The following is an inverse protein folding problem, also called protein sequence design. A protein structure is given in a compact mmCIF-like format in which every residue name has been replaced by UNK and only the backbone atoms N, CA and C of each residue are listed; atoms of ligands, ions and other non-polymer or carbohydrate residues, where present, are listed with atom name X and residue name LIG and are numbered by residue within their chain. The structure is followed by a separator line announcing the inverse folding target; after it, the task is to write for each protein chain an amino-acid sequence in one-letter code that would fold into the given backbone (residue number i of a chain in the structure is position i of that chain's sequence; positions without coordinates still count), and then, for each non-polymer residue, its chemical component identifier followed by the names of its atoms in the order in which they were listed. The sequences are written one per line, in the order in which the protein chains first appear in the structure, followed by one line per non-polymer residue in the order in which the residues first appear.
data_IF_069846238180
#
_entry.id   IF_069846238180
#
_cell.length_a   1.000
_cell.length_b   1.000
_cell.length_c   1.000
_cell.angle_alpha   90.00
_cell.angle_beta   90.00
_cell.angle_gamma   90.00
#
_symmetry.space_group_name_H-M   'P 1'
#
loop_
_entity.id
_entity.type
_entity.pdbx_description
1 polymer ?
#
# COMPACT_ATOMS: atom_id res chain seq x y z
N UNK A 1 21.37 0.24 20.16
CA UNK A 1 20.12 0.17 21.15
C UNK A 1 19.84 1.60 21.78
N UNK A 2 21.49 1.81 22.59
CA UNK A 2 20.94 3.60 23.11
C UNK A 2 20.13 4.43 22.23
N UNK A 3 20.57 4.78 20.72
CA UNK A 3 20.23 5.77 20.21
C UNK A 3 18.30 5.29 19.34
N UNK A 4 18.43 4.05 19.65
CA UNK A 4 16.73 3.88 19.31
C UNK A 4 15.83 4.05 20.60
N UNK A 5 16.63 4.00 21.54
CA UNK A 5 15.52 4.15 23.26
C UNK A 5 15.72 5.39 23.00
N UNK A 6 16.60 6.51 22.70
CA UNK A 6 16.50 7.74 23.02
C UNK A 6 15.68 8.73 21.65
N UNK A 7 15.76 8.18 20.70
CA UNK A 7 14.78 8.51 19.55
C UNK A 7 13.62 8.25 19.74
N UNK A 8 12.92 7.52 20.35
CA UNK A 8 11.61 6.47 20.98
C UNK A 8 11.14 7.49 22.56
N UNK A 9 12.22 8.24 23.21
CA UNK A 9 12.27 8.85 24.32
C UNK A 9 12.02 10.56 23.81
N UNK A 10 12.32 10.65 22.60
CA UNK A 10 12.08 12.14 22.35
C UNK A 10 11.15 12.32 21.40
N UNK A 11 10.37 10.82 20.73
CA UNK A 11 8.91 11.07 20.04
C UNK A 11 8.23 11.41 21.45
N UNK A 12 7.90 10.75 22.65
CA UNK A 12 7.01 11.07 23.54
C UNK A 12 7.16 12.15 24.62
N UNK A 13 8.31 13.04 23.83
CA UNK A 13 8.56 14.46 24.56
C UNK A 13 7.57 15.67 23.79
N UNK A 14 7.75 15.19 22.53
CA UNK A 14 7.04 15.88 22.15
C UNK A 14 5.11 15.61 21.37
N UNK A 15 4.18 16.64 22.39
CA UNK A 15 2.73 16.68 22.36
C UNK A 15 2.07 16.37 21.57
N UNK A 16 2.73 17.49 20.33
CA UNK A 16 1.77 16.72 19.17
C UNK A 16 1.84 15.71 18.61
N UNK A 17 3.63 15.87 18.36
CA UNK A 17 3.78 13.88 17.94
C UNK A 17 3.04 12.90 18.63
N UNK A 18 3.06 12.98 19.88
CA UNK A 18 2.64 11.99 20.76
C UNK A 18 1.16 11.76 20.66
N UNK A 19 0.14 13.08 20.82
CA UNK A 19 -1.03 13.02 20.39
C UNK A 19 -1.64 12.60 19.03
N UNK A 20 -0.73 12.85 18.07
CA UNK A 20 -1.18 12.10 16.53
C UNK A 20 -1.04 10.46 16.48
N UNK A 21 0.11 9.91 16.83
CA UNK A 21 0.45 8.52 17.41
C UNK A 21 -0.80 7.90 18.06
N UNK A 22 -1.23 8.67 19.17
CA UNK A 22 -2.24 7.93 20.40
C UNK A 22 -3.63 8.02 19.35
N UNK A 23 -4.12 9.00 18.31
CA UNK A 23 -5.24 9.70 17.53
C UNK A 23 -4.62 7.97 16.54
N UNK A 24 -3.95 7.87 15.88
CA UNK A 24 -3.86 6.71 14.73
C UNK A 24 -3.93 5.54 15.66
N UNK A 25 -3.40 5.19 16.79
CA UNK A 25 -3.54 3.87 17.42
C UNK A 25 -4.72 3.58 17.70
N UNK A 26 -5.64 4.52 18.28
CA UNK A 26 -7.07 5.06 18.93
C UNK A 26 -8.07 4.12 17.09
N UNK A 27 -7.94 4.76 16.74
CA UNK A 27 -8.17 4.82 15.07
C UNK A 27 -8.34 3.56 14.48
N UNK A 28 -7.28 3.01 14.55
CA UNK A 28 -6.21 1.43 14.61
C UNK A 28 -7.24 0.24 14.96
N UNK A 29 -7.37 0.82 16.38
CA UNK A 29 -7.95 -0.74 17.65
C UNK A 29 -9.64 -0.45 17.44
N UNK A 30 -10.20 1.07 16.99
CA UNK A 30 -11.77 0.73 16.96
C UNK A 30 -11.76 -0.24 15.54
N UNK A 31 -10.91 0.51 14.30
CA UNK A 31 -10.90 -0.70 12.85
C UNK A 31 -11.04 -2.40 13.38
N UNK A 32 -9.90 -2.50 14.09
CA UNK A 32 -9.33 -3.92 14.17
C UNK A 32 -10.60 -4.21 15.10
N UNK A 33 -11.47 -3.57 15.73
CA UNK A 33 -12.78 -4.20 16.77
C UNK A 33 -13.98 -4.70 16.13
N UNK A 34 -14.00 -3.44 14.95
CA UNK A 34 -15.18 -3.86 13.65
C UNK A 34 -15.16 -4.69 12.93
N UNK A 35 -13.74 -5.37 12.55
CA UNK A 35 -13.66 -6.05 11.48
C UNK A 35 -13.88 -7.67 12.49
N UNK A 36 -13.99 -7.53 13.57
CA UNK A 36 -14.66 -8.89 14.71
C UNK A 36 -15.89 -8.91 14.56
N UNK A 37 -16.50 -7.84 14.33
CA UNK A 37 -17.94 -7.33 14.52
C UNK A 37 -18.77 -8.24 13.51
N UNK A 38 -19.59 -9.42 13.32
CA UNK A 38 -20.29 -10.45 12.23
C UNK A 38 -21.18 -9.78 11.98
N UNK A 39 -21.69 -9.77 10.57
CA UNK A 39 -22.97 -9.32 9.78
C UNK A 39 -24.51 -9.65 11.21
N UNK A 40 -25.18 -9.09 11.16
CA UNK A 40 -26.52 -9.35 12.34
C UNK A 40 -27.41 -10.20 11.25
N UNK A 41 -27.57 -11.59 11.68
CA UNK A 41 -28.20 -12.69 10.99
C UNK A 41 -27.53 -13.59 10.62
N UNK A 42 -25.96 -13.76 10.79
CA UNK A 42 -25.00 -14.98 10.97
C UNK A 42 -24.85 -15.63 12.38
N UNK A 43 -24.92 -16.52 12.05
CA UNK A 43 -24.01 -17.29 13.15
C UNK A 43 -22.33 -17.60 13.18
N UNK A 44 -21.95 -16.66 14.10
CA UNK A 44 -20.27 -16.71 14.36
C UNK A 44 -19.58 -18.32 14.31
N UNK A 45 -20.39 -18.89 15.05
CA UNK A 45 -19.57 -20.50 15.61
C UNK A 45 -19.95 -21.23 14.12
N UNK A 46 -21.13 -21.13 13.55
CA UNK A 46 -20.65 -21.92 12.12
C UNK A 46 -19.87 -21.01 10.86
N UNK A 47 -18.75 -20.03 11.02
CA UNK A 47 -17.97 -19.37 9.88
C UNK A 47 -16.40 -20.48 9.69
N UNK A 48 -16.62 -21.20 10.49
CA UNK A 48 -15.40 -22.31 10.16
C UNK A 48 -15.23 -22.47 8.98
N UNK A 49 -16.37 -23.04 8.49
CA UNK A 49 -16.39 -23.63 6.88
C UNK A 49 -16.04 -22.58 6.01
N UNK A 50 -16.28 -21.48 5.87
CA UNK A 50 -15.91 -20.17 5.06
C UNK A 50 -14.63 -19.78 5.63
N UNK A 51 -14.35 -19.90 6.54
CA UNK A 51 -12.27 -19.70 6.82
C UNK A 51 -11.62 -21.10 6.07
N UNK A 52 -11.98 -22.17 6.27
CA UNK A 52 -11.64 -23.19 5.38
C UNK A 52 -11.03 -23.48 3.70
N UNK A 53 -12.50 -22.40 2.72
CA UNK A 53 -12.57 -22.24 1.96
C UNK A 53 -12.08 -21.07 1.15
N UNK A 54 -11.59 -20.07 2.40
CA UNK A 54 -10.88 -18.80 2.45
C UNK A 54 -9.55 -18.85 1.96
N UNK A 55 -9.64 -20.10 2.28
CA UNK A 55 -7.67 -20.68 2.30
C UNK A 55 -6.58 -20.35 0.98
N UNK A 56 -7.78 -20.83 -0.08
CA UNK A 56 -7.02 -21.09 -1.26
C UNK A 56 -7.51 -20.10 -2.83
N UNK A 57 -6.89 -19.73 -3.65
CA UNK A 57 -7.69 -18.82 -4.50
C UNK A 57 -7.68 -17.41 -4.19
N UNK A 58 -8.74 -16.39 -4.84
CA UNK A 58 -9.09 -14.60 -4.64
C UNK A 58 -9.13 -14.60 -3.24
N UNK A 59 -10.39 -15.30 -2.82
CA UNK A 59 -10.59 -15.18 -0.91
C UNK A 59 -9.95 -15.08 -0.33
N UNK A 60 -8.69 -16.00 -0.16
CA UNK A 60 -7.30 -15.39 0.61
C UNK A 60 -6.69 -14.46 0.74
N UNK A 61 -6.55 -13.44 -0.58
CA UNK A 61 -5.99 -11.93 -0.83
C UNK A 61 -6.93 -11.04 -0.19
N UNK A 62 -8.55 -11.30 -0.40
CA UNK A 62 -9.27 -10.81 0.27
C UNK A 62 -9.50 -10.46 1.80
N UNK A 63 -9.43 -11.49 2.54
CA UNK A 63 -9.12 -11.70 3.33
C UNK A 63 -7.86 -11.60 3.67
N UNK A 64 -6.54 -11.43 3.75
CA UNK A 64 -5.70 -11.02 3.87
C UNK A 64 -5.40 -9.52 4.00
N UNK A 65 -6.28 -8.88 3.51
CA UNK A 65 -6.13 -7.51 2.76
C UNK A 65 -6.68 -7.10 4.05
N UNK A 66 -8.15 -7.48 4.61
CA UNK A 66 -9.42 -6.70 5.41
C UNK A 66 -8.93 -7.50 7.00
N UNK A 67 -7.61 -8.33 7.09
CA UNK A 67 -7.13 -8.60 8.21
C UNK A 67 -8.34 -9.82 9.25
N UNK A 68 -8.84 -10.92 8.11
CA UNK A 68 -9.98 -11.61 8.23
C UNK A 68 -10.75 -11.14 8.83
N UNK A 69 -11.40 -10.33 8.22
CA UNK A 69 -12.91 -9.66 8.27
C UNK A 69 -13.75 -10.30 7.41
N UNK A 70 -13.22 -11.00 5.86
CA UNK A 70 -13.79 -11.06 4.44
C UNK A 70 -14.31 -12.85 5.39
N UNK A 71 -13.21 -13.52 5.72
CA UNK A 71 -13.75 -15.24 6.46
C UNK A 71 -14.56 -15.06 7.52
N UNK A 72 -14.71 -14.01 8.50
CA UNK A 72 -15.82 -13.78 9.33
C UNK A 72 -16.98 -12.82 9.07
N UNK A 73 -17.36 -12.69 8.27
CA UNK A 73 -18.21 -12.09 7.74
C UNK A 73 -18.41 -10.84 8.61
N UNK A 74 -18.04 -10.04 8.29
CA UNK A 74 -17.86 -8.92 9.27
C UNK A 74 -18.41 -7.78 8.45
N UNK A 75 -18.82 -6.89 9.39
CA UNK A 75 -19.21 -5.13 8.81
C UNK A 75 -18.49 -4.55 8.29
N UNK A 76 -17.18 -5.28 8.51
CA UNK A 76 -15.69 -4.84 7.00
C UNK A 76 -15.35 -5.93 6.53
N UNK A 77 -16.08 -6.68 6.00
CA UNK A 77 -15.90 -7.47 5.07
C UNK A 77 -15.55 -7.20 3.39
N UNK A 78 -15.78 -6.21 3.06
CA UNK A 78 -15.14 -5.73 1.88
C UNK A 78 -13.83 -4.89 2.08
N UNK A 79 -13.83 -4.08 3.84
CA UNK A 79 -12.88 -3.64 4.03
C UNK A 79 -12.60 -2.03 2.86
N UNK A 80 -11.27 -2.04 2.73
CA UNK A 80 -11.38 -0.43 1.84
C UNK A 80 -10.88 -0.81 0.63
N UNK A 81 -11.20 -2.22 0.43
CA UNK A 81 -10.45 -2.55 -1.52
C UNK A 81 -11.60 -2.21 -2.38
N UNK A 82 -13.10 -1.75 -1.83
CA UNK A 82 -13.92 -0.54 -2.79
C UNK A 82 -13.30 0.27 -3.24
N UNK A 83 -13.01 0.90 -2.00
CA UNK A 83 -12.26 2.57 -2.28
C UNK A 83 -10.66 2.01 -3.05
N UNK A 84 -10.07 1.72 -2.69
CA UNK A 84 -8.84 1.44 -3.27
C UNK A 84 -9.13 1.52 -5.10
N UNK A 85 -9.93 0.45 -5.43
CA UNK A 85 -10.52 0.49 -6.67
C UNK A 85 -11.04 1.48 -7.35
N UNK A 86 -11.79 2.80 -6.84
CA UNK A 86 -12.73 3.49 -6.97
C UNK A 86 -11.42 4.50 -7.19
N UNK A 87 -10.70 4.68 -6.36
CA UNK A 87 -9.03 5.57 -6.20
C UNK A 87 -8.11 5.07 -7.59
N UNK A 88 -7.98 4.30 -8.28
CA UNK A 88 -7.40 3.13 -8.81
C UNK A 88 -8.04 4.23 -10.68
N UNK A 89 -9.87 3.94 -10.44
CA UNK A 89 -10.10 3.94 -11.71
C UNK A 89 -10.21 5.51 -11.78
N UNK A 90 -10.63 6.70 -10.64
CA UNK A 90 -10.43 7.92 -10.41
C UNK A 90 -9.33 8.65 -11.21
N UNK A 91 -8.22 7.50 -10.70
CA UNK A 91 -6.30 8.22 -11.27
C UNK A 91 -6.24 8.04 -12.57
N UNK A 92 -6.86 7.03 -12.81
CA UNK A 92 -6.63 6.57 -14.70
C UNK A 92 -7.73 7.21 -15.40
N UNK A 93 -8.49 7.65 -14.85
CA UNK A 93 -9.57 8.92 -15.81
C UNK A 93 -9.03 10.27 -15.78
N UNK A 94 -7.95 10.79 -14.42
CA UNK A 94 -7.64 11.79 -14.61
C UNK A 94 -6.99 11.91 -15.56
N UNK A 95 -6.57 10.81 -15.95
CA UNK A 95 -5.19 11.03 -17.62
C UNK A 95 -5.98 11.39 -18.65
N UNK A 96 -7.07 10.38 -18.79
CA UNK A 96 -8.35 10.32 -19.90
C UNK A 96 -9.30 11.38 -20.10
N UNK A 97 -9.70 11.67 -19.14
CA UNK A 97 -10.65 13.17 -18.89
C UNK A 97 -9.96 13.92 -18.78
N UNK A 98 -9.97 15.33 -19.94
CA UNK A 98 -9.39 16.22 -19.44
C UNK A 98 -10.18 17.77 -18.09
N UNK A 99 -11.63 17.44 -18.02
CA UNK A 99 -12.11 17.98 -16.88
C UNK A 99 -11.35 17.14 -15.34
N UNK A 100 -11.13 16.28 -15.09
CA UNK A 100 -10.35 15.39 -14.25
C UNK A 100 -8.75 15.73 -14.45
N UNK A 101 -8.27 16.08 -15.13
CA UNK A 101 -6.57 16.71 -15.70
C UNK A 101 -6.65 18.08 -14.91
N UNK A 102 -7.44 18.86 -15.13
CA UNK A 102 -7.68 20.61 -14.54
C UNK A 102 -8.01 20.05 -13.31
N UNK A 103 -8.87 18.98 -12.47
CA UNK A 103 -8.89 19.07 -10.97
C UNK A 103 -7.76 18.81 -10.48
N UNK A 104 -6.91 18.24 -11.01
CA UNK A 104 -5.51 17.77 -10.23
C UNK A 104 -4.52 18.81 -10.38
N UNK A 105 -4.63 19.71 -11.51
CA UNK A 105 -3.97 20.68 -11.41
C UNK A 105 -4.28 22.29 -10.51
N UNK A 106 -5.64 22.12 -10.00
CA UNK A 106 -6.35 22.80 -9.35
C UNK A 106 -5.92 23.10 -7.46
N UNK A 107 -4.73 22.23 -7.72
CA UNK A 107 -4.52 22.65 -6.13
C UNK A 107 -5.00 21.88 -5.11
N UNK A 108 -5.53 22.34 -3.96
CA UNK A 108 -6.13 21.87 -3.05
C UNK A 108 -8.19 21.52 -2.87
N UNK A 109 -8.16 22.82 -4.16
CA UNK A 109 -9.89 22.81 -3.92
C UNK A 109 -10.45 21.68 -4.69
N UNK A 110 -9.23 21.40 -6.15
CA UNK A 110 -8.96 20.54 -7.02
C UNK A 110 -8.95 18.91 -6.53
N UNK A 111 -8.17 18.58 -5.61
CA UNK A 111 -8.12 17.48 -4.53
C UNK A 111 -9.41 16.75 -3.60
N UNK A 112 -10.17 17.95 -3.20
CA UNK A 112 -11.40 17.69 -2.36
C UNK A 112 -12.50 17.37 -3.48
N UNK A 113 -12.80 17.47 -4.27
CA UNK A 113 -13.39 17.45 -5.56
C UNK A 113 -13.31 15.73 -5.95
N UNK A 114 -12.31 15.62 -6.27
CA UNK A 114 -11.68 14.33 -6.94
C UNK A 114 -11.64 13.34 -5.88
N UNK A 115 -11.18 13.86 -4.44
CA UNK A 115 -12.03 12.77 -3.28
C UNK A 115 -13.02 12.66 -3.01
N UNK A 116 -14.05 13.83 -3.42
CA UNK A 116 -15.64 13.19 -3.35
C UNK A 116 -16.06 12.57 -4.08
N UNK A 117 -15.52 12.41 -5.52
CA UNK A 117 -15.61 11.75 -6.62
C UNK A 117 -15.64 10.32 -6.49
N UNK A 118 -14.25 9.96 -6.24
CA UNK A 118 -14.19 9.04 -5.22
C UNK A 118 -14.62 8.60 -4.32
N UNK A 119 -15.07 8.88 -3.14
CA UNK A 119 -16.44 8.37 -2.40
C UNK A 119 -17.66 7.82 -2.99
N UNK A 120 -18.22 8.42 -4.07
CA UNK A 120 -19.07 8.45 -4.53
C UNK A 120 -19.30 7.01 -5.52
N UNK A 121 -18.00 7.29 -6.39
CA UNK A 121 -17.70 5.55 -7.06
C UNK A 121 -17.31 4.42 -5.78
N UNK A 122 -16.87 4.67 -4.84
CA UNK A 122 -16.85 3.72 -3.90
C UNK A 122 -18.14 3.16 -3.31
N UNK A 123 -18.88 3.94 -3.17
CA UNK A 123 -20.26 3.42 -2.94
C UNK A 123 -21.20 2.78 -3.97
N UNK A 124 -21.08 3.17 -5.03
CA UNK A 124 -21.48 2.40 -6.59
C UNK A 124 -20.67 1.20 -6.38
N UNK A 125 -19.23 1.23 -6.42
CA UNK A 125 -18.67 -0.30 -6.65
C UNK A 125 -18.95 -1.08 -5.49
N UNK A 126 -19.09 -0.60 -4.45
CA UNK A 126 -19.65 -1.54 -2.84
C UNK A 126 -21.03 -2.00 -3.06
N UNK A 127 -21.80 -1.23 -3.79
CA UNK A 127 -23.35 -1.72 -4.40
C UNK A 127 -23.73 -2.76 -5.10
N UNK A 128 -22.80 -2.84 -5.94
CA UNK A 128 -22.75 -4.23 -7.01
C UNK A 128 -21.87 -4.92 -5.92
N UNK A 129 -20.76 -5.01 -5.58
CA UNK A 129 -20.25 -5.97 -4.87
C UNK A 129 -20.44 -6.70 -3.60
N UNK A 130 -21.67 -6.11 -2.78
CA UNK A 130 -22.02 -6.42 -1.63
C UNK A 130 -23.45 -7.70 -1.63
N UNK A 131 -24.03 -7.17 -2.88
CA UNK A 131 -24.79 -8.39 -3.52
C UNK A 131 -23.80 -9.79 -3.69
N UNK A 132 -22.96 -9.68 -4.62
CA UNK A 132 -22.13 -10.54 -5.11
C UNK A 132 -21.55 -11.31 -3.55
N UNK A 133 -20.99 -10.59 -3.04
CA UNK A 133 -20.31 -11.50 -1.37
C UNK A 133 -21.27 -12.11 -0.78
N UNK A 134 -22.60 -11.58 -0.42
CA UNK A 134 -23.52 -12.39 -0.28
C UNK A 134 -24.44 -13.37 -0.69
N UNK A 135 -24.23 -13.70 -1.74
CA UNK A 135 -24.10 -14.70 -2.99
C UNK A 135 -23.65 -16.00 -2.27
N UNK A 136 -22.11 -15.45 -2.13
CA UNK A 136 -21.35 -15.83 -1.66
C UNK A 136 -21.28 -16.81 -0.84
N UNK A 137 -21.92 -16.03 -0.06
CA UNK A 137 -21.82 -16.46 1.92
C UNK A 137 -23.16 -17.43 2.08
N UNK A 138 -24.35 -17.12 1.39
CA UNK A 138 -24.94 -18.32 0.84
C UNK A 138 -24.80 -19.83 0.03
N UNK A 139 -24.07 -19.65 -1.09
CA UNK A 139 -23.13 -20.90 -1.55
C UNK A 139 -22.29 -21.61 -0.65
N UNK A 140 -21.51 -20.74 0.15
CA UNK A 140 -20.59 -21.46 1.05
C UNK A 140 -21.06 -21.91 2.71
N UNK A 141 -22.01 -20.96 3.29
CA UNK A 141 -22.35 -21.36 4.56
C UNK A 141 -23.53 -22.48 4.35
N UNK A 142 -23.55 -23.37 5.71
CA UNK A 142 -24.89 -24.33 5.63
C UNK A 142 -25.94 -23.41 5.98
N UNK A 143 -27.23 -23.67 5.42
CA UNK A 143 -28.48 -23.66 5.65
C UNK A 143 -28.85 -23.49 7.19
N UNK A 144 -28.34 -24.09 8.11
CA UNK A 144 -28.04 -23.69 9.79
C UNK A 144 -27.03 -22.45 10.30
N UNK A 145 -26.32 -21.67 9.11
CA UNK A 145 -25.18 -20.47 9.51
C UNK A 145 -26.45 -19.29 9.68
N UNK A 146 -27.45 -19.52 9.10
CA UNK A 146 -28.78 -17.81 8.86
C UNK A 146 -29.70 -18.53 10.05
N UNK A 147 -29.59 -17.07 10.82
CA UNK A 147 -30.68 -17.03 12.14
C UNK A 147 -31.91 -17.26 11.63
N UNK A 148 -32.58 -18.01 11.54
CA UNK A 148 -34.53 -18.17 11.62
C UNK A 148 -34.99 -16.98 11.64
N UNK A 149 -35.91 -16.36 10.44
CA UNK A 149 -37.04 -15.58 11.13
C UNK A 149 -36.43 -14.02 10.33
N UNK A 150 -35.09 -14.63 9.16
CA UNK A 150 -35.25 -13.30 8.12
C UNK A 150 -35.30 -13.81 6.66
N UNK A 151 -36.27 -13.16 5.98
CA UNK A 151 -35.98 -13.74 4.92
C UNK A 151 -35.20 -13.35 3.93
N UNK A 152 -35.13 -13.78 3.02
CA UNK A 152 -33.62 -14.20 1.86
C UNK A 152 -33.45 -12.72 1.18
N UNK A 153 -34.61 -11.13 0.95
CA UNK A 153 -34.55 -10.60 0.69
C UNK A 153 -34.52 -9.44 2.05
N UNK A 154 -34.90 -9.91 2.68
CA UNK A 154 -34.56 -8.62 3.73
C UNK A 154 -32.91 -8.75 4.33
N UNK A 155 -32.60 -9.71 5.09
CA UNK A 155 -30.97 -10.39 4.80
C UNK A 155 -29.65 -9.66 3.86
N UNK A 156 -30.44 -9.72 2.39
CA UNK A 156 -29.38 -9.45 1.63
C UNK A 156 -29.81 -7.67 1.53
N UNK A 157 -30.75 -6.86 1.53
CA UNK A 157 -31.13 -5.31 1.80
C UNK A 157 -29.76 -4.69 2.87
N UNK A 158 -30.41 -5.87 4.02
CA UNK A 158 -29.71 -5.02 5.27
C UNK A 158 -28.20 -5.11 5.17
N UNK A 159 -27.80 -6.76 4.95
CA UNK A 159 -26.53 -6.64 4.91
C UNK A 159 -25.84 -5.95 4.04
N UNK A 160 -26.13 -5.56 2.90
CA UNK A 160 -25.67 -4.53 1.74
C UNK A 160 -25.74 -3.02 2.49
N UNK A 161 -26.57 -2.63 3.18
CA UNK A 161 -26.68 -1.44 3.16
C UNK A 161 -25.24 -1.32 4.34
N UNK A 162 -25.36 -2.78 5.42
CA UNK A 162 -24.36 -2.62 6.53
C UNK A 162 -22.98 -2.68 6.07
N UNK A 163 -22.96 -3.35 4.73
CA UNK A 163 -21.66 -3.47 4.28
C UNK A 163 -20.62 -1.93 3.50
N UNK A 164 -22.17 -1.60 2.94
CA UNK A 164 -21.52 0.27 2.47
C UNK A 164 -21.71 0.72 3.29
N UNK A 165 -22.13 1.23 4.56
CA UNK A 165 -21.87 1.74 5.92
C UNK A 165 -20.34 1.82 6.35
N UNK A 166 -20.31 -0.09 6.53
CA UNK A 166 -18.94 -0.51 6.93
C UNK A 166 -17.57 0.28 6.21
N UNK A 167 -17.60 0.03 4.92
CA UNK A 167 -16.72 0.64 3.59
C UNK A 167 -16.27 1.87 3.90
N UNK A 168 -17.55 2.78 3.76
CA UNK A 168 -17.76 4.12 4.03
C UNK A 168 -17.03 4.30 5.78
N UNK A 169 -17.33 3.85 6.56
CA UNK A 169 -16.69 4.49 8.25
C UNK A 169 -15.25 3.73 7.48
N UNK A 170 -14.64 2.67 7.16
CA UNK A 170 -13.12 2.02 7.17
C UNK A 170 -12.83 3.40 6.31
N UNK A 171 -13.26 3.70 5.30
CA UNK A 171 -12.57 5.32 4.30
C UNK A 171 -12.58 6.35 5.44
N UNK A 172 -13.55 7.08 6.15
CA UNK A 172 -13.47 7.44 6.84
C UNK A 172 -12.28 7.79 7.60
N UNK A 173 -12.22 6.45 8.82
CA UNK A 173 -11.58 6.23 9.48
C UNK A 173 -9.82 6.52 8.61
N UNK A 174 -9.68 5.91 7.84
CA UNK A 174 -8.80 6.01 6.77
C UNK A 174 -7.86 7.62 6.81
N UNK A 175 -9.18 8.28 6.26
CA UNK A 175 -8.99 9.57 5.94
C UNK A 175 -8.71 10.70 6.96
N UNK A 176 -9.37 10.57 8.56
CA UNK A 176 -9.40 10.93 9.85
C UNK A 176 -7.78 10.25 10.31
N UNK A 177 -6.80 9.42 10.27
CA UNK A 177 -5.62 9.15 10.28
C UNK A 177 -4.48 10.10 10.05
N UNK A 178 -5.05 10.19 7.85
CA UNK A 178 -3.98 10.99 7.03
C UNK A 178 -4.44 12.49 7.58
N UNK A 179 -5.11 12.90 8.34
CA UNK A 179 -5.11 14.38 8.52
C UNK A 179 -4.92 14.90 10.29
N UNK A 180 -5.51 13.72 11.34
CA UNK A 180 -5.08 14.10 12.53
C UNK A 180 -3.92 13.06 13.11
N UNK A 181 -3.52 11.87 12.01
CA UNK A 181 -2.57 11.21 12.67
C UNK A 181 -1.43 11.07 12.24
N UNK A 182 -0.73 10.00 11.96
CA UNK A 182 0.81 9.83 11.09
C UNK A 182 0.50 9.46 10.28
N UNK A 183 1.29 9.38 8.75
CA UNK A 183 1.60 8.56 8.30
C UNK A 183 -0.09 8.38 6.84
N UNK A 184 0.35 8.02 5.81
CA UNK A 184 -1.15 7.46 5.33
C UNK A 184 -1.76 6.30 5.83
N UNK A 185 -2.96 7.08 6.51
CA UNK A 185 -4.28 6.34 7.06
C UNK A 185 -4.52 4.85 6.24
N UNK A 186 -5.22 5.22 4.89
CA UNK A 186 -5.64 4.09 4.39
C UNK A 186 -4.65 2.96 3.79
N UNK A 187 -3.09 2.92 3.87
CA UNK A 187 -2.02 2.11 3.63
C UNK A 187 -1.68 1.57 5.19
N UNK A 188 -1.96 2.28 6.41
CA UNK A 188 -1.67 1.81 7.73
C UNK A 188 -3.05 0.74 8.05
N UNK A 189 -3.75 1.16 7.65
CA UNK A 189 -5.33 0.56 7.71
C UNK A 189 -5.03 -0.93 6.83
N UNK A 190 -4.92 -0.90 5.49
CA UNK A 190 -4.04 -2.70 5.19
C UNK A 190 -3.17 -3.02 5.68
N UNK A 191 -1.93 -2.62 5.51
CA UNK A 191 -0.52 -2.80 6.80
C UNK A 191 -1.16 -3.40 8.25
N UNK A 192 -2.14 -3.05 8.93
CA UNK A 192 -2.24 -3.74 10.27
C UNK A 192 -3.56 -4.78 9.92
N UNK A 193 -4.27 -4.88 9.04
CA UNK A 193 -4.95 -5.79 8.37
C UNK A 193 -3.81 -6.96 7.64
N UNK A 194 -2.84 -7.02 7.40
CA UNK A 194 -1.98 -7.86 6.76
C UNK A 194 -1.71 -8.02 8.57
N UNK A 195 -0.63 -7.26 9.47
CA UNK A 195 -0.21 -7.74 10.21
C UNK A 195 -0.88 -8.63 10.93
N UNK A 196 -1.99 -8.32 11.25
CA UNK A 196 -2.81 -9.25 12.33
C UNK A 196 -2.91 -10.59 11.44
N UNK A 197 -2.56 -10.85 10.41
CA UNK A 197 -3.32 -12.35 10.48
C UNK A 197 -1.39 -12.94 10.41
N UNK A 198 -0.70 -12.10 10.60
CA UNK A 198 0.86 -12.77 10.81
C UNK A 198 1.02 -13.75 11.63
N UNK A 199 0.39 -13.30 13.20
CA UNK A 199 0.30 -14.14 14.40
C UNK A 199 0.02 -15.88 13.68
N UNK A 200 -1.19 -15.80 13.40
CA UNK A 200 -2.04 -17.07 13.12
C UNK A 200 -0.97 -18.21 11.85
N UNK A 201 -0.86 -17.14 10.88
CA UNK A 201 0.10 -17.99 9.78
C UNK A 201 1.19 -18.52 10.52
N UNK A 202 1.96 -17.88 11.10
CA UNK A 202 3.19 -18.38 11.50
C UNK A 202 3.19 -19.27 12.68
N UNK A 203 2.13 -19.34 13.35
CA UNK A 203 1.64 -20.68 14.41
C UNK A 203 1.43 -21.45 13.06
N UNK A 204 0.47 -21.98 12.59
CA UNK A 204 -0.02 -22.65 11.41
C UNK A 204 1.52 -23.43 11.01
N UNK A 205 2.15 -23.10 10.37
CA UNK A 205 3.28 -23.13 9.87
C UNK A 205 4.33 -23.69 10.63
N UNK A 206 4.30 -23.22 12.42
CA UNK A 206 5.52 -23.98 13.14
C UNK A 206 4.38 -25.11 13.39
N UNK A 207 3.31 -25.40 13.73
CA UNK A 207 2.72 -26.74 14.03
C UNK A 207 2.89 -27.75 12.81
N UNK A 208 2.49 -27.03 11.26
CA UNK A 208 2.60 -28.08 10.61
C UNK A 208 4.14 -29.01 10.73
N UNK A 209 5.49 -27.85 11.02
CA UNK A 209 6.86 -28.93 10.50
C UNK A 209 7.24 -29.39 12.16
N UNK A 210 6.17 -28.98 12.97
CA UNK A 210 7.00 -29.52 13.95
C UNK A 210 6.20 -30.97 14.65
N UNK A 211 4.51 -30.70 14.75
CA UNK A 211 3.85 -32.04 14.45
C UNK A 211 3.63 -32.93 13.49
N UNK A 212 3.57 -32.52 12.45
CA UNK A 212 3.70 -33.34 10.93
C UNK A 212 4.96 -33.82 10.06
N UNK A 213 5.86 -33.50 10.62
CA UNK A 213 7.11 -33.83 10.55
C UNK A 213 7.40 -33.70 8.68
N UNK A 214 6.84 -32.43 8.60
CA UNK A 214 6.52 -31.93 7.14
C UNK A 214 8.54 -30.64 6.75
N UNK A 215 9.13 -31.94 6.70
CA UNK A 215 10.61 -31.48 6.31
C UNK A 215 11.31 -31.03 7.92
N UNK A 216 11.02 -31.33 9.27
CA UNK A 216 11.80 -30.79 10.56
C UNK A 216 11.77 -29.63 10.90
N UNK A 217 12.30 -29.41 11.95
CA UNK A 217 12.16 -27.93 12.47
C UNK A 217 13.44 -27.08 12.08
N UNK A 218 14.20 -27.87 11.19
CA UNK A 218 15.48 -27.38 10.31
C UNK A 218 14.96 -26.88 9.42
N UNK A 219 14.01 -27.23 8.73
CA UNK A 219 13.28 -26.43 7.19
C UNK A 219 12.87 -24.96 7.92
N UNK A 220 12.03 -24.85 9.08
CA UNK A 220 11.22 -23.55 9.55
C UNK A 220 12.86 -22.49 9.51
N UNK A 221 13.62 -22.92 10.52
CA UNK A 221 14.85 -22.22 10.47
C UNK A 221 15.77 -21.29 9.13
N UNK A 222 15.35 -22.38 8.08
CA UNK A 222 15.98 -21.90 6.88
C UNK A 222 14.69 -20.98 6.21
N UNK A 223 13.69 -21.03 6.27
CA UNK A 223 12.52 -20.13 6.55
C UNK A 223 12.86 -19.08 6.84
N UNK A 224 12.77 -19.14 7.82
CA UNK A 224 12.96 -17.11 8.90
C UNK A 224 13.93 -16.93 8.26
N UNK A 225 15.67 -17.56 7.69
CA UNK A 225 15.97 -16.34 7.49
C UNK A 225 16.37 -15.83 6.00
N UNK A 226 15.25 -16.80 5.10
CA UNK A 226 15.19 -16.65 3.63
C UNK A 226 13.94 -15.40 4.09
N UNK A 227 12.59 -15.40 4.55
CA UNK A 227 12.23 -14.13 5.22
C UNK A 227 13.14 -13.06 5.73
N UNK A 228 13.69 -13.45 6.36
CA UNK A 228 14.68 -11.61 6.39
C UNK A 228 15.37 -10.89 5.28
N UNK A 229 15.81 -11.90 4.83
CA UNK A 229 17.18 -11.71 3.62
C UNK A 229 15.65 -10.93 2.49
N UNK A 230 14.49 -11.39 2.70
CA UNK A 230 13.39 -10.57 1.77
C UNK A 230 13.32 -9.51 2.08
N UNK A 231 12.98 -9.11 3.16
CA UNK A 231 13.01 -8.22 3.92
C UNK A 231 13.92 -6.93 4.03
N UNK A 232 15.21 -7.47 4.24
CA UNK A 232 16.17 -7.11 3.90
C UNK A 232 16.16 -6.54 2.24
N UNK A 233 15.94 -7.27 1.26
CA UNK A 233 16.05 -7.01 0.17
C UNK A 233 14.85 -5.71 0.00
N UNK A 234 13.75 -5.55 0.70
CA UNK A 234 12.64 -5.18 0.23
C UNK A 234 12.75 -3.79 0.59
N UNK A 235 13.62 -3.52 1.74
CA UNK A 235 14.05 -2.54 2.52
C UNK A 235 14.93 -1.80 1.71
N UNK A 236 15.85 -2.23 0.90
CA UNK A 236 17.18 -2.01 0.12
C UNK A 236 16.15 -1.22 -1.11
N UNK A 237 15.00 -1.91 -1.63
CA UNK A 237 14.60 -1.55 -2.97
C UNK A 237 14.18 0.30 -2.37
N UNK A 238 12.87 0.26 -1.56
CA UNK A 238 12.39 1.34 -1.11
C UNK A 238 13.31 2.36 -0.74
N UNK A 239 14.19 2.15 0.18
CA UNK A 239 15.19 2.91 0.03
C UNK A 239 16.36 3.68 -0.66
N UNK A 240 16.18 2.84 -1.91
CA UNK A 240 17.30 3.23 -3.15
C UNK A 240 16.80 4.45 -3.49
N UNK A 241 18.15 5.31 -3.59
CA UNK A 241 17.99 7.20 -4.08
C UNK A 241 18.78 7.14 -5.30
N UNK A 242 18.50 7.49 -6.42
CA UNK A 242 19.94 8.37 -7.09
C UNK A 242 19.58 9.90 -7.49
N UNK A 243 21.17 10.46 -6.41
CA UNK A 243 21.33 11.41 -6.52
C UNK A 243 21.49 12.48 -7.77
N UNK A 244 21.09 13.07 -8.52
CA UNK A 244 21.04 13.61 -9.29
C UNK A 244 22.16 15.16 -8.77
N UNK A 245 23.01 15.67 -9.25
CA UNK A 245 23.96 17.09 -8.59
C UNK A 245 22.84 18.27 -9.49
N UNK A 246 22.74 18.90 -8.95
CA UNK A 246 22.05 20.26 -9.36
C UNK A 246 23.21 21.28 -8.97
N UNK A 247 23.35 22.68 -9.16
CA UNK A 247 23.86 23.68 -9.15
C UNK A 247 23.13 25.14 -9.09
N UNK A 248 22.88 25.93 -8.34
CA UNK A 248 22.19 27.20 -8.45
C UNK A 248 23.31 28.46 -8.33
N UNK A 249 22.73 29.72 -9.35
CA UNK A 249 23.34 30.57 -9.96
C UNK A 249 23.18 31.58 -8.83
N UNK A 250 24.25 31.50 -7.86
CA UNK A 250 24.23 32.41 -6.61
C UNK A 250 24.92 33.70 -7.17
N UNK A 251 24.33 35.03 -6.97
CA UNK A 251 25.19 36.13 -6.62
C UNK A 251 25.65 36.22 -5.57
N UNK A 252 27.36 36.46 -5.63
CA UNK A 252 28.02 36.79 -5.06
C UNK A 252 28.32 38.06 -4.87
N UNK A 253 27.62 38.48 -3.20
CA UNK A 253 28.14 40.08 -2.71
C UNK A 253 29.16 40.28 -1.82
N UNK A 254 30.09 38.81 -1.64
CA UNK A 254 31.12 39.05 -0.63
C UNK A 254 32.48 38.73 -2.03
N UNK A 255 33.57 39.47 -1.48
CA UNK A 255 34.83 39.66 -2.37
C UNK A 255 35.46 38.69 -2.52
N UNK A 256 34.87 37.52 -1.65
CA UNK A 256 36.16 35.95 -1.57
C UNK A 256 35.66 35.17 -2.29
N UNK A 257 36.18 35.68 -3.59
CA UNK A 257 35.77 34.36 -4.89
C UNK A 257 36.24 33.11 -4.98
N UNK A 258 37.57 32.87 -4.09
CA UNK A 258 38.04 31.69 -3.57
C UNK A 258 37.55 30.36 -2.82
N UNK A 259 37.40 31.20 -1.87
CA UNK A 259 36.32 30.18 -0.66
C UNK A 259 34.52 29.43 -1.51
N UNK A 260 34.47 30.69 -2.07
CA UNK A 260 32.43 30.90 -2.14
C UNK A 260 32.95 29.78 -3.65
N UNK A 261 33.60 29.58 -4.17
CA UNK A 261 33.99 28.82 -5.62
C UNK A 261 34.13 27.40 -5.15
N UNK A 262 35.18 27.02 -3.90
CA UNK A 262 35.04 25.24 -3.47
C UNK A 262 34.07 24.85 -2.76
N UNK A 263 33.00 26.07 -1.91
CA UNK A 263 31.98 25.49 -1.56
C UNK A 263 30.39 25.61 -2.43
N UNK A 264 30.64 25.84 -3.64
CA UNK A 264 29.95 25.44 -4.67
C UNK A 264 28.20 25.00 -4.25
N UNK A 265 27.21 25.21 -3.51
CA UNK A 265 26.07 25.19 -3.13
C UNK A 265 25.55 23.60 -3.99
N UNK A 266 25.94 22.61 -4.42
CA UNK A 266 25.69 21.23 -4.72
C UNK A 266 24.45 21.00 -3.99
N UNK A 267 23.41 20.83 -4.37
CA UNK A 267 22.26 20.16 -3.91
C UNK A 267 22.14 18.79 -5.04
N UNK A 268 21.63 17.84 -4.73
CA UNK A 268 20.98 16.45 -4.94
C UNK A 268 19.60 16.59 -4.96
N UNK A 269 19.06 16.74 -6.30
CA UNK A 269 17.45 15.64 -6.85
C UNK A 269 17.92 14.02 -6.41
N UNK A 270 17.21 13.90 -4.83
CA UNK A 270 17.08 12.17 -5.01
C UNK A 270 15.84 11.54 -6.00
N UNK A 271 16.23 10.97 -6.80
CA UNK A 271 15.06 10.21 -7.36
C UNK A 271 15.21 9.19 -6.69
N UNK A 272 13.75 8.29 -6.17
CA UNK A 272 13.39 7.05 -5.77
C UNK A 272 13.29 6.09 -6.85
N UNK A 273 14.46 4.96 -6.44
CA UNK A 273 14.51 3.77 -7.44
C UNK A 273 12.50 3.08 -8.02
N UNK A 274 12.39 2.79 -6.73
CA UNK A 274 10.61 3.14 -6.28
C UNK A 274 9.67 4.17 -5.99
N UNK A 275 9.75 5.03 -7.55
CA UNK A 275 9.36 5.92 -7.13
C UNK A 275 7.53 6.25 -7.41
N UNK A 276 7.01 5.10 -8.14
CA UNK A 276 5.63 4.65 -7.47
C UNK A 276 5.01 4.09 -6.59
N UNK A 277 6.33 3.59 -5.69
CA UNK A 277 5.69 2.86 -4.38
C UNK A 277 5.07 1.56 -4.35
N UNK A 278 3.85 1.28 -3.83
CA UNK A 278 2.90 -0.02 -3.79
C UNK A 278 2.14 0.16 -4.96
N UNK A 279 1.57 1.72 -5.25
CA UNK A 279 0.94 1.33 -6.67
C UNK A 279 0.85 0.79 -7.78
N UNK A 280 1.65 0.40 -8.44
CA UNK A 280 1.68 -0.56 -9.12
C UNK A 280 1.73 -2.41 -8.99
N UNK A 281 1.92 -2.66 -8.03
CA UNK A 281 1.22 -4.01 -7.89
C UNK A 281 -0.19 -4.26 -7.29
N UNK A 282 -0.61 -2.91 -6.63
CA UNK A 282 -2.33 -3.02 -6.27
C UNK A 282 -2.97 -3.06 -7.43
N UNK A 283 -2.65 -2.19 -8.55
CA UNK A 283 -3.41 -2.13 -9.50
C UNK A 283 -3.33 -3.67 -10.46
N UNK A 284 -1.81 -3.98 -10.75
CA UNK A 284 -1.53 -5.40 -11.27
C UNK A 284 -2.92 -6.40 -10.36
N UNK A 285 -2.93 -6.57 -9.00
CA UNK A 285 -3.75 -7.52 -8.49
C UNK A 285 -4.98 -6.88 -8.76
N UNK A 286 -5.36 -5.53 -9.00
CA UNK A 286 -7.17 -5.46 -8.95
C UNK A 286 -7.26 -5.85 -10.39
N UNK A 287 -6.41 -6.40 -11.64
CA UNK A 287 -6.70 -6.30 -13.04
C UNK A 287 -6.99 -7.76 -12.87
N UNK A 288 -5.75 -8.55 -12.06
CA UNK A 288 -5.91 -9.85 -12.02
C UNK A 288 -7.46 -10.66 -11.47
N UNK A 289 -8.15 -9.97 -10.43
CA UNK A 289 -9.83 -10.08 -10.09
C UNK A 289 -10.82 -9.97 -11.55
N UNK A 290 -10.04 -9.14 -12.66
CA UNK A 290 -11.44 -9.70 -13.55
C UNK A 290 -11.22 -10.57 -14.51
N UNK A 291 -10.55 -11.48 -14.80
CA UNK A 291 -10.45 -13.02 -15.34
C UNK A 291 -11.08 -13.35 -14.66
N UNK A 292 -10.96 -13.71 -13.00
CA UNK A 292 -11.45 -14.53 -12.19
C UNK A 292 -13.11 -14.21 -11.87
N UNK A 293 -13.60 -13.19 -11.99
CA UNK A 293 -14.57 -12.80 -11.42
C UNK A 293 -15.25 -13.19 -13.09
N UNK A 294 -15.01 -12.72 -14.71
CA UNK A 294 -15.90 -13.59 -15.79
C UNK A 294 -15.62 -14.96 -16.06
N UNK A 295 -15.14 -15.47 -15.20
CA UNK A 295 -14.79 -16.89 -15.39
C UNK A 295 -15.84 -17.58 -14.35
N UNK A 296 -16.27 -16.92 -13.16
CA UNK A 296 -17.42 -17.25 -12.61
C UNK A 296 -18.83 -17.23 -13.35
N UNK A 297 -18.67 -16.32 -14.48
CA UNK A 297 -19.89 -16.17 -15.26
C UNK A 297 -20.10 -17.10 -16.83
N UNK A 298 -19.27 -18.14 -16.84
CA UNK A 298 -19.51 -18.66 -17.53
C UNK A 298 -19.31 -19.99 -17.79
N UNK A 299 -19.81 -21.07 -17.88
CA UNK A 299 -20.01 -22.02 -17.85
C UNK A 299 -18.79 -23.21 -19.37
N UNK A 300 -18.61 -22.33 -20.38
CA UNK A 300 -17.56 -23.28 -21.32
C UNK A 300 -16.67 -23.87 -21.02
N UNK A 301 -16.19 -25.10 -21.74
CA UNK A 301 -15.16 -25.68 -21.16
C UNK A 301 -13.89 -24.58 -21.95
N UNK A 302 -13.56 -23.70 -22.54
CA UNK A 302 -13.10 -23.08 -22.98
C UNK A 302 -12.71 -22.25 -21.93
N UNK A 303 -13.60 -21.55 -20.91
CA UNK A 303 -13.29 -20.67 -19.75
C UNK A 303 -13.29 -21.35 -18.06
N UNK A 304 -13.12 -22.74 -18.43
CA UNK A 304 -13.06 -23.59 -17.34
C UNK A 304 -11.38 -23.58 -16.94
N UNK A 305 -10.76 -23.84 -18.46
CA UNK A 305 -9.13 -23.96 -18.41
C UNK A 305 -8.46 -22.59 -18.30
N UNK A 306 -9.16 -21.66 -18.67
CA UNK A 306 -8.48 -20.55 -17.96
C UNK A 306 -8.93 -20.54 -16.40
N UNK A 307 -10.03 -20.67 -16.61
CA UNK A 307 -10.34 -20.01 -14.69
C UNK A 307 -9.04 -21.36 -14.15
N UNK A 308 -9.28 -22.75 -14.49
CA UNK A 308 -7.83 -23.35 -13.55
C UNK A 308 -6.75 -22.71 -13.77
N UNK A 309 -5.94 -22.04 -15.07
CA UNK A 309 -5.27 -21.50 -15.18
C UNK A 309 -4.48 -20.11 -14.16
N UNK A 310 -5.71 -18.92 -13.81
CA UNK A 310 -5.92 -18.28 -13.18
C UNK A 310 -6.37 -18.37 -11.67
N UNK A 311 -7.21 -19.43 -11.18
CA UNK A 311 -7.88 -19.75 -9.97
C UNK A 311 -6.28 -19.82 -8.95
N UNK A 312 -5.18 -20.72 -9.94
CA UNK A 312 -4.17 -20.80 -8.73
C UNK A 312 -2.87 -19.62 -8.64
N UNK A 313 -3.33 -19.10 -7.48
CA UNK A 313 -2.38 -17.90 -7.71
C UNK A 313 -1.03 -17.88 -7.28
N UNK A 314 -0.90 -19.47 -7.13
CA UNK A 314 1.06 -20.02 -6.91
C UNK A 314 1.47 -20.86 -8.60
N UNK A 315 0.25 -20.56 -9.63
CA UNK A 315 0.61 -21.14 -10.68
C UNK A 315 1.62 -20.40 -11.20
N UNK A 316 2.15 -21.10 -12.44
CA UNK A 316 3.19 -20.25 -13.59
C UNK A 316 2.20 -19.68 -14.14
N UNK A 317 1.32 -19.69 -15.06
CA UNK A 317 0.78 -18.40 -15.79
C UNK A 317 -0.08 -17.16 -14.71
N UNK A 318 -0.10 -17.27 -13.81
CA UNK A 318 -1.06 -16.37 -12.74
C UNK A 318 0.41 -15.61 -12.87
N UNK A 319 1.57 -16.07 -12.10
CA UNK A 319 2.61 -15.19 -11.76
C UNK A 319 3.72 -14.67 -13.39
N UNK A 320 3.56 -15.40 -14.12
CA UNK A 320 3.98 -14.67 -15.27
C UNK A 320 2.75 -13.56 -16.02
N UNK A 321 1.56 -13.85 -15.72
CA UNK A 321 0.70 -12.17 -15.88
C UNK A 321 1.28 -11.49 -15.09
N UNK A 322 1.03 -11.55 -14.06
CA UNK A 322 0.69 -10.86 -12.60
C UNK A 322 2.56 -10.36 -12.66
N UNK A 323 3.34 -10.45 -12.75
CA UNK A 323 5.00 -10.02 -13.26
C UNK A 323 5.13 -9.10 -14.15
N UNK A 324 4.36 -9.42 -15.52
CA UNK A 324 4.48 -8.72 -16.88
C UNK A 324 3.16 -7.36 -16.22
N UNK A 325 2.14 -7.86 -15.79
CA UNK A 325 1.74 -6.20 -15.66
C UNK A 325 1.96 -5.68 -14.11
N UNK A 326 3.08 -5.83 -13.32
CA UNK A 326 3.30 -5.15 -12.38
C UNK A 326 4.93 -4.08 -13.09
N UNK A 327 5.41 -4.85 -14.19
CA UNK A 327 6.59 -4.30 -15.07
C UNK A 327 5.65 -2.70 -15.61
N UNK A 328 4.58 -3.24 -16.20
CA UNK A 328 3.98 -2.45 -17.03
C UNK A 328 3.34 -1.20 -16.41
N UNK A 329 2.64 -1.50 -15.11
CA UNK A 329 2.37 -0.51 -14.54
C UNK A 329 3.24 0.10 -14.10
N UNK A 330 4.61 -0.04 -13.26
CA UNK A 330 5.70 0.73 -12.92
C UNK A 330 5.98 1.46 -13.69
N UNK A 331 5.92 0.88 -15.01
CA UNK A 331 6.48 2.22 -15.96
C UNK A 331 5.36 3.25 -15.92
N UNK A 332 4.23 2.86 -16.51
CA UNK A 332 3.00 3.58 -16.59
C UNK A 332 2.94 4.74 -15.09
N UNK A 333 2.66 4.13 -14.19
CA UNK A 333 2.55 4.87 -12.29
C UNK A 333 3.96 6.00 -12.31
N UNK A 334 5.01 5.55 -12.91
CA UNK A 334 6.30 6.17 -12.42
C UNK A 334 6.28 7.28 -13.57
N UNK A 335 5.83 7.15 -15.04
CA UNK A 335 5.40 8.81 -15.90
C UNK A 335 4.86 9.86 -15.37
N UNK A 336 3.78 9.04 -14.72
CA UNK A 336 2.43 9.93 -13.96
C UNK A 336 3.12 10.66 -12.79
N UNK A 337 3.41 9.71 -11.71
CA UNK A 337 3.94 10.65 -10.51
C UNK A 337 4.98 11.51 -10.56
N UNK A 338 6.20 11.37 -11.56
CA UNK A 338 7.47 12.22 -11.88
C UNK A 338 7.08 13.07 -12.60
N UNK A 339 6.60 14.03 -12.79
CA UNK A 339 6.74 15.34 -13.78
C UNK A 339 7.82 16.26 -14.09
N UNK A 340 8.60 15.26 -15.04
CA UNK A 340 9.76 15.88 -15.39
C UNK A 340 9.91 17.42 -16.07
N UNK A 341 9.20 17.63 -16.71
CA UNK A 341 8.28 18.75 -17.36
C UNK A 341 8.43 20.08 -16.08
N UNK A 342 7.58 19.68 -15.43
CA UNK A 342 7.65 20.25 -14.10
C UNK A 342 8.61 20.82 -13.16
N UNK A 343 8.89 19.56 -12.77
CA UNK A 343 10.90 19.76 -11.71
C UNK A 343 11.87 20.70 -13.10
N UNK A 344 11.98 20.44 -14.74
CA UNK A 344 12.41 21.11 -15.37
C UNK A 344 12.31 22.66 -15.57
N UNK A 345 10.98 23.09 -15.27
CA UNK A 345 10.56 24.44 -14.97
C UNK A 345 10.78 24.95 -13.80
N UNK A 346 11.00 24.11 -12.48
CA UNK A 346 10.93 25.25 -11.32
C UNK A 346 12.46 25.15 -11.29
N UNK A 347 13.12 24.07 -11.58
CA UNK A 347 14.08 24.43 -12.07
C UNK A 347 15.24 25.33 -12.66
N UNK A 348 14.37 25.67 -13.19
CA UNK A 348 14.78 26.86 -14.26
C UNK A 348 14.44 28.07 -13.75
N UNK A 349 12.95 28.38 -13.28
CA UNK A 349 12.60 29.28 -12.21
C UNK A 349 13.34 29.63 -11.09
N UNK A 350 13.52 28.16 -10.28
CA UNK A 350 14.93 28.91 -9.39
C UNK A 350 16.53 29.31 -9.93
N UNK A 351 16.94 29.27 -11.16
CA UNK A 351 17.71 29.45 -11.36
C UNK A 351 18.97 28.34 -11.05
N UNK A 352 18.30 26.75 -10.70
CA UNK A 352 19.18 25.99 -10.81
C UNK A 352 19.16 25.40 -12.72
N UNK A 353 20.60 24.72 -12.51
CA UNK A 353 20.85 23.91 -13.71
C UNK A 353 21.43 22.47 -13.17
N UNK A 354 21.54 21.32 -14.01
CA UNK A 354 22.16 20.20 -14.21
C UNK A 354 23.52 20.79 -15.05
N UNK A 355 24.95 20.19 -13.97
CA UNK A 355 26.26 20.14 -14.80
C UNK A 355 25.78 18.96 -16.25
N UNK A 356 26.34 20.02 -17.44
CA UNK A 356 26.63 19.65 -18.61
C UNK A 356 24.96 19.44 -19.61
N UNK A 357 24.13 20.03 -18.78
CA UNK A 357 22.51 19.98 -19.38
C UNK A 357 21.77 21.79 -19.41
N UNK A 358 21.44 21.73 -20.38
CA UNK A 358 21.25 22.83 -20.91
C UNK A 358 19.20 23.16 -19.94
N UNK A 359 19.25 24.19 -19.33
CA UNK A 359 17.94 24.53 -18.74
C UNK A 359 17.10 24.68 -19.51
N UNK A 360 15.75 23.82 -19.48
CA UNK A 360 14.88 23.89 -20.07
C UNK A 360 14.22 22.33 -20.68
N UNK A 361 14.01 22.08 -21.86
CA UNK A 361 13.55 20.92 -22.33
C UNK A 361 14.63 19.90 -22.32
N UNK A 362 16.05 19.88 -22.51
CA UNK A 362 16.98 19.49 -22.48
C UNK A 362 17.33 18.51 -20.94
N UNK A 363 16.96 19.40 -20.09
CA UNK A 363 16.80 19.01 -18.97
C UNK A 363 15.76 17.83 -18.75
N UNK A 364 14.72 18.16 -18.69
CA UNK A 364 13.67 17.24 -18.79
C UNK A 364 13.77 16.17 -19.35
N UNK A 365 14.35 16.31 -21.17
CA UNK A 365 14.30 14.67 -21.53
C UNK A 365 15.73 13.99 -21.13
N UNK A 366 16.66 14.51 -20.38
CA UNK A 366 17.54 14.14 -19.26
C UNK A 366 17.22 13.36 -17.91
N UNK A 367 16.07 14.29 -17.27
CA UNK A 367 15.28 13.36 -16.45
C UNK A 367 14.46 12.40 -16.52
N UNK A 368 14.22 12.53 -17.85
CA UNK A 368 13.24 11.57 -18.25
C UNK A 368 13.68 10.31 -18.91
N UNK A 369 14.99 10.21 -19.44
CA UNK A 369 15.84 9.17 -19.45
C UNK A 369 16.19 8.57 -18.37
N UNK A 370 16.78 9.08 -16.91
CA UNK A 370 17.73 8.79 -16.21
C UNK A 370 16.22 7.97 -15.39
N UNK A 371 15.25 8.50 -15.24
CA UNK A 371 13.84 7.65 -14.40
C UNK A 371 13.87 6.58 -15.26
N UNK A 372 14.24 6.50 -16.67
CA UNK A 372 13.67 5.01 -17.45
C UNK A 372 14.56 3.91 -17.00
N UNK A 373 15.27 4.48 -16.78
CA UNK A 373 16.73 3.67 -16.87
C UNK A 373 16.70 3.03 -15.16
N UNK A 374 16.04 3.90 -14.02
CA UNK A 374 15.78 3.37 -12.90
C UNK A 374 14.67 2.82 -12.78
N UNK A 375 13.86 3.18 -13.24
CA UNK A 375 12.35 2.44 -13.24
C UNK A 375 12.35 0.96 -13.72
N UNK A 376 13.43 0.46 -14.64
CA UNK A 376 13.26 -0.59 -15.22
C UNK A 376 13.99 -1.42 -14.57
N UNK A 377 14.88 -1.49 -13.72
CA UNK A 377 15.66 -2.30 -12.52
C UNK A 377 14.58 -2.54 -11.43
N UNK A 378 14.02 -1.39 -11.13
CA UNK A 378 12.81 -1.13 -9.72
C UNK A 378 11.53 -2.03 -10.11
N UNK A 379 11.14 -1.89 -11.52
CA UNK A 379 10.16 -2.97 -11.72
C UNK A 379 10.62 -4.59 -12.08
N UNK A 380 11.81 -4.80 -12.68
CA UNK A 380 12.03 -6.34 -12.26
C UNK A 380 12.17 -6.58 -11.21
N UNK A 381 12.89 -6.09 -10.44
CA UNK A 381 12.97 -6.43 -8.44
C UNK A 381 11.48 -6.51 -7.92
N UNK A 382 10.45 -5.67 -7.95
CA UNK A 382 9.60 -5.44 -7.66
C UNK A 382 8.55 -6.46 -8.41
N UNK A 383 8.73 -7.03 -9.35
CA UNK A 383 8.22 -8.49 -9.93
C UNK A 383 8.59 -9.59 -9.06
N UNK A 384 9.61 -9.39 -9.48
CA UNK A 384 10.14 -10.99 -8.91
C UNK A 384 10.21 -10.96 -7.69
N UNK A 385 10.32 -9.92 -6.55
CA UNK A 385 9.30 -9.64 -5.34
C UNK A 385 8.07 -10.10 -5.12
N UNK A 386 7.48 -9.99 -6.00
CA UNK A 386 5.82 -10.11 -6.28
C UNK A 386 5.84 -11.38 -6.21
N UNK A 387 6.71 -12.13 -6.97
CA UNK A 387 6.24 -13.97 -7.61
C UNK A 387 7.21 -14.74 -6.65
N UNK A 388 7.91 -14.27 -5.75
CA UNK A 388 8.96 -14.82 -4.87
C UNK A 388 7.72 -15.41 -3.95
N UNK A 389 6.82 -15.47 -3.39
CA UNK A 389 5.76 -16.63 -2.50
C UNK A 389 5.67 -17.43 -3.41
N UNK A 390 5.12 -17.86 -4.41
CA UNK A 390 5.14 -18.59 -5.39
C UNK A 390 6.59 -19.69 -5.48
N UNK A 391 6.99 -19.12 -5.43
CA UNK A 391 8.45 -19.75 -5.67
C UNK A 391 9.11 -20.68 -4.58
N UNK A 392 8.93 -20.11 -3.50
CA UNK A 392 9.01 -20.33 -2.14
C UNK A 392 7.72 -21.91 -1.78
N UNK A 393 6.44 -21.53 -2.12
CA UNK A 393 5.54 -22.42 -2.06
C UNK A 393 6.11 -23.92 -3.30
N UNK A 394 6.83 -23.59 -4.26
CA UNK A 394 7.11 -24.46 -4.94
C UNK A 394 8.36 -25.62 -4.79
N UNK A 395 8.96 -24.78 -4.13
CA UNK A 395 10.54 -25.35 -3.61
C UNK A 395 10.64 -25.75 -2.38
N UNK A 396 9.79 -24.93 -1.26
CA UNK A 396 9.94 -26.05 0.45
C UNK A 396 8.30 -26.53 0.35
N UNK A 397 7.62 -26.57 0.18
CA UNK A 397 6.18 -26.99 0.28
C UNK A 397 5.39 -26.20 1.67
N UNK A 398 5.42 -24.62 1.71
CA UNK A 398 5.34 -23.90 2.70
C UNK A 398 3.92 -24.16 2.70
N UNK A 399 3.56 -23.26 3.80
CA UNK A 399 1.56 -23.50 4.27
C UNK A 399 1.49 -21.90 3.41
N UNK A 400 0.76 -22.22 2.20
CA UNK A 400 -0.06 -20.80 1.88
C UNK A 400 -0.29 -19.73 2.47
N UNK A 401 -0.84 -19.69 3.92
CA UNK A 401 -0.96 -18.62 4.15
C UNK A 401 0.31 -18.10 5.07
N UNK A 402 1.48 -18.58 4.69
CA UNK A 402 2.49 -18.42 5.73
C UNK A 402 3.30 -17.77 4.37
N UNK A 403 2.98 -18.52 3.23
CA UNK A 403 4.30 -18.08 1.69
C UNK A 403 3.83 -16.66 1.65
N UNK A 404 2.55 -16.43 1.42
CA UNK A 404 2.21 -14.74 1.36
C UNK A 404 3.15 -13.82 2.04
N UNK A 405 3.50 -13.80 3.16
CA UNK A 405 4.42 -13.33 4.08
C UNK A 405 5.85 -13.27 3.73
N UNK A 406 6.19 -14.31 2.92
CA UNK A 406 7.48 -14.05 1.79
C UNK A 406 7.84 -13.02 1.08
N UNK A 407 6.92 -12.45 0.70
CA UNK A 407 6.88 -11.34 -0.45
C UNK A 407 5.62 -10.97 -0.79
N UNK A 408 5.24 -10.90 -2.25
CA UNK A 408 4.37 -10.59 -2.60
C UNK A 408 4.10 -9.04 -2.42
N UNK A 409 2.55 -8.57 -2.90
CA UNK A 409 1.89 -7.43 -2.56
C UNK A 409 1.47 -7.07 -1.15
N UNK A 410 1.59 -7.98 -0.65
CA UNK A 410 1.52 -7.75 1.32
C UNK A 410 3.16 -7.12 2.31
N UNK A 411 3.47 -8.26 1.89
CA UNK A 411 5.52 -7.53 2.68
C UNK A 411 5.59 -6.41 2.17
N UNK A 412 5.66 -6.18 0.59
CA UNK A 412 6.55 -4.92 0.10
C UNK A 412 5.46 -3.75 0.59
N UNK A 413 3.95 -3.39 0.80
CA UNK A 413 2.83 -2.71 1.14
C UNK A 413 3.20 -2.68 3.18
N UNK A 414 3.69 -3.66 3.46
CA UNK A 414 4.16 -3.33 5.05
C UNK A 414 5.25 -3.23 5.40
N UNK A 415 6.41 -2.95 4.26
CA UNK A 415 7.64 -2.66 5.01
C UNK A 415 7.52 -0.72 4.19
N UNK A 416 6.79 -0.68 2.93
CA UNK A 416 6.51 0.62 2.02
C UNK A 416 5.68 1.64 3.11
N UNK A 417 4.98 1.23 3.79
CA UNK A 417 4.17 2.04 4.77
C UNK A 417 4.85 1.86 6.01
N UNK A 418 5.76 1.47 6.34
CA UNK A 418 6.27 1.55 7.81
C UNK A 418 7.59 2.21 7.35
N UNK A 419 8.23 2.46 6.29
CA UNK A 419 9.86 3.30 5.97
C UNK A 419 8.63 4.40 5.94
N UNK A 420 7.65 5.06 5.46
CA UNK A 420 7.15 6.31 4.97
C UNK A 420 6.42 6.77 6.63
N UNK A 421 5.82 6.10 7.28
CA UNK A 421 5.87 6.28 8.88
C UNK A 421 6.86 6.63 9.34
N UNK A 422 8.02 5.80 9.14
CA UNK A 422 9.08 6.42 10.03
C UNK A 422 9.65 7.49 9.02
N UNK A 423 9.73 7.63 8.14
CA UNK A 423 10.37 9.07 7.37
C UNK A 423 9.60 10.04 7.72
N UNK A 424 8.38 10.05 7.73
CA UNK A 424 7.22 11.32 8.78
C UNK A 424 7.74 11.73 10.08
N UNK A 425 7.62 10.67 10.64
CA UNK A 425 8.18 11.02 12.40
C UNK A 425 9.45 11.35 12.19
N UNK A 426 10.61 11.61 11.60
CA UNK A 426 11.76 11.38 11.27
C UNK A 426 11.72 13.20 11.10
N UNK A 427 10.86 13.51 9.71
CA UNK A 427 10.72 15.00 9.24
C UNK A 427 10.01 15.76 10.44
N UNK A 428 8.90 15.13 11.37
CA UNK A 428 8.68 15.93 12.66
C UNK A 428 9.47 16.71 13.68
N UNK A 429 10.39 15.52 13.86
CA UNK A 429 11.49 15.58 14.88
C UNK A 429 12.61 16.72 14.63
N UNK A 430 13.09 16.72 13.40
CA UNK A 430 14.03 17.67 12.56
C UNK A 430 13.28 18.92 12.53
N UNK A 431 11.80 19.40 12.48
CA UNK A 431 11.18 20.67 12.39
C UNK A 431 10.79 21.20 13.42
N UNK A 432 10.99 20.98 14.50
CA UNK A 432 11.09 20.78 15.85
C UNK A 432 12.30 21.01 16.20
N UNK A 433 13.15 20.30 16.22
CA UNK A 433 15.27 20.46 16.77
C UNK A 433 14.93 22.30 15.81
N UNK A 434 14.82 22.27 15.02
CA UNK A 434 15.39 23.72 14.12
C UNK A 434 14.34 24.57 14.61
N UNK A 435 13.42 24.89 15.21
CA UNK A 435 12.52 25.68 15.40
C UNK A 435 12.76 25.59 16.92
N UNK A 436 13.29 24.60 17.87
CA UNK A 436 14.16 25.14 19.21
C UNK A 436 15.22 25.95 19.35
N UNK A 437 16.01 25.98 18.19
CA UNK A 437 17.22 26.59 17.97
C UNK A 437 17.06 28.12 17.45
N UNK A 438 16.03 28.07 16.80
CA UNK A 438 15.18 29.45 15.97
C UNK A 438 15.27 30.44 17.56
N UNK A 439 14.04 29.96 18.38
CA UNK A 439 13.98 30.15 19.67
C UNK A 439 14.79 30.43 20.19
N UNK A 440 15.93 29.98 20.70
CA UNK A 440 17.24 29.98 21.23
C UNK A 440 17.84 31.24 20.56
N UNK A 441 17.75 31.22 19.43
CA UNK A 441 19.16 32.47 18.80
C UNK A 441 18.23 34.02 19.05
N UNK A 442 16.70 33.46 19.46
CA UNK A 442 15.96 35.14 19.36
C UNK A 442 15.83 35.59 20.61
N UNK A 443 16.13 34.65 21.87
CA UNK A 443 16.51 35.07 23.40
C UNK A 443 18.06 35.77 23.39
N UNK A 444 18.71 35.28 22.19
CA UNK A 444 20.35 35.57 22.84
C UNK A 444 20.62 36.91 21.93
N UNK A 445 19.24 37.76 20.92
CA UNK A 445 19.41 38.86 20.67
C UNK A 445 18.97 39.93 21.62
N UNK A 446 18.04 39.31 22.45
CA UNK A 446 17.15 40.25 23.31
C UNK A 446 18.05 40.59 24.78
N UNK A 447 19.08 40.04 25.23
CA UNK A 447 20.16 40.17 26.19
C UNK A 447 21.67 40.75 25.77
N UNK A 448 21.65 41.16 24.29
CA UNK A 448 22.89 42.31 23.72
C UNK A 448 22.21 43.54 23.20
#
# INVERSE_FOLDING_TARGET
MKKFIESLINVWKIEELKNRILITLGILLVYRFGAQVTLPGIDATQLTGLAGQTKEGIGSILDMFTGGAFSKASVFALGIMPYISASIVVQLMGIAIPYLQKLQSDGESGRKKINQITRWLTIGITLVQGPGYIYNLYRTLPNGAFLLGFNSFEFLFSSVVILVTGTIFAMWLGEKITDKGIGNGISLLIMVGILARFPQAFIQEFAARVTNNNGGPMLLVIEIIIWLLVIISCILLVMAIRKIPVQYARRTTSGDFEKDMMDGNRQWIPLKLNASGVMPIIFAQAIMFIPAAVAGLSESEASQSIVGAFSNMFGFWYNLVFATLIVVFTFFYTAITVPTNKMSDDLKRSGGFIPGVRPGVETSDFLDKVMSLITFPGALFLALLAVFPAIVVSLMDVQQSWAMFFGGTSLIIMVGVAIDTIQQINSYLLNKHYDGLMKSGKNRKAVA
#
